data_IF_270540258736
#
_entry.id   IF_270540258736
#
_cell.length_a   1.000
_cell.length_b   1.000
_cell.length_c   1.000
_cell.angle_alpha   90.00
_cell.angle_beta   90.00
_cell.angle_gamma   90.00
#
_symmetry.space_group_name_H-M   'P 1'
#
loop_
_entity.id
_entity.type
_entity.pdbx_description
1 polymer ?
#
# COMPACT_ATOMS: atom_id res chain seq x y z
N UNK A 1 6.69 20.75 23.44
CA UNK A 1 6.78 19.62 24.32
C UNK A 1 5.33 19.71 24.93
N UNK A 2 4.77 18.32 25.83
CA UNK A 2 3.97 17.93 26.33
C UNK A 2 3.33 19.06 27.26
N UNK A 3 4.00 19.32 27.81
CA UNK A 3 4.44 20.46 29.17
C UNK A 3 4.18 22.42 28.27
N UNK A 4 4.37 22.08 27.08
CA UNK A 4 4.23 23.33 26.18
C UNK A 4 2.37 24.08 26.13
N UNK A 5 2.16 24.96 26.52
CA UNK A 5 0.82 25.49 26.33
C UNK A 5 0.56 26.29 24.88
N UNK A 6 1.73 26.46 23.91
CA UNK A 6 1.63 26.91 22.84
C UNK A 6 1.45 25.82 21.82
N UNK A 7 2.58 25.00 22.00
CA UNK A 7 2.39 23.89 21.26
C UNK A 7 1.75 22.67 21.03
N UNK A 8 1.62 21.89 20.39
CA UNK A 8 1.43 20.66 20.12
C UNK A 8 2.72 19.63 19.88
N UNK A 9 3.06 18.95 20.86
CA UNK A 9 4.43 18.21 20.62
C UNK A 9 4.12 17.10 19.56
N UNK A 10 5.31 16.34 19.43
CA UNK A 10 4.88 15.65 17.73
C UNK A 10 4.71 14.23 18.23
N UNK A 11 4.69 13.68 19.80
CA UNK A 11 3.56 13.03 19.99
C UNK A 11 2.40 13.22 20.37
N UNK A 12 1.93 13.92 21.01
CA UNK A 12 0.39 14.35 20.95
C UNK A 12 -0.45 14.64 19.61
N UNK A 13 0.62 15.10 18.36
CA UNK A 13 -0.22 15.22 17.20
C UNK A 13 -0.43 13.87 16.53
N UNK A 14 0.77 13.12 16.55
CA UNK A 14 0.70 11.49 16.15
C UNK A 14 -0.50 10.76 16.81
N UNK A 15 -0.42 11.01 18.41
CA UNK A 15 -1.71 10.29 18.61
C UNK A 15 -3.07 10.77 18.42
N UNK A 16 -3.05 12.10 18.34
CA UNK A 16 -4.64 12.50 18.33
C UNK A 16 -4.98 12.59 16.47
N UNK A 17 -4.50 12.22 15.67
CA UNK A 17 -4.45 12.19 14.40
C UNK A 17 -5.39 11.58 13.67
N UNK A 18 -6.58 11.80 13.29
CA UNK A 18 -7.55 11.09 12.98
C UNK A 18 -7.06 10.47 11.82
N UNK A 19 -8.12 9.06 11.19
CA UNK A 19 -7.52 8.25 10.48
C UNK A 19 -5.93 7.86 10.49
N UNK A 20 -4.74 7.99 11.46
CA UNK A 20 -3.50 7.77 11.23
C UNK A 20 -3.06 7.48 12.51
N UNK A 21 -1.42 8.16 12.37
CA UNK A 21 -0.79 8.59 13.42
C UNK A 21 -0.39 6.72 14.43
N UNK A 22 -0.12 7.01 15.46
CA UNK A 22 0.49 5.80 16.35
C UNK A 22 -0.68 5.64 17.35
N UNK A 23 -0.21 4.25 17.87
CA UNK A 23 -1.21 3.64 19.23
C UNK A 23 -0.32 3.86 20.36
N UNK A 24 1.04 4.66 20.47
CA UNK A 24 1.87 4.57 21.58
C UNK A 24 3.21 5.30 20.68
N UNK A 25 3.99 6.02 21.98
CA UNK A 25 5.11 6.76 21.19
C UNK A 25 6.09 6.67 22.57
N UNK A 26 7.43 6.16 22.50
CA UNK A 26 7.83 6.37 23.15
C UNK A 26 8.99 7.42 23.09
N UNK A 27 9.22 8.50 23.75
CA UNK A 27 9.80 9.70 23.27
C UNK A 27 10.36 10.73 24.74
N UNK A 28 11.46 11.41 24.11
CA UNK A 28 12.22 11.95 24.96
C UNK A 28 11.37 13.34 25.10
N UNK A 29 10.83 13.74 26.73
CA UNK A 29 10.75 15.01 26.67
C UNK A 29 11.54 16.25 27.62
N UNK A 30 12.77 15.90 27.03
CA UNK A 30 13.55 17.06 27.37
C UNK A 30 14.94 16.91 26.27
N UNK A 31 15.56 17.36 25.68
CA UNK A 31 16.88 17.25 25.12
C UNK A 31 17.48 15.97 25.38
N UNK A 32 17.60 15.11 24.69
CA UNK A 32 18.21 13.71 24.88
C UNK A 32 20.10 13.39 24.39
N UNK A 33 20.63 12.67 24.88
CA UNK A 33 21.77 12.39 24.64
C UNK A 33 21.97 10.81 24.23
N UNK A 34 22.56 10.46 22.54
CA UNK A 34 22.67 9.06 21.86
C UNK A 34 23.42 8.33 22.43
N UNK A 35 24.30 8.14 23.36
CA UNK A 35 24.90 6.74 23.74
C UNK A 35 24.04 6.71 24.64
N UNK A 36 23.29 7.34 26.19
CA UNK A 36 22.12 6.65 26.59
C UNK A 36 21.01 6.27 26.68
N UNK A 37 20.61 6.69 25.10
CA UNK A 37 19.29 6.72 24.37
C UNK A 37 19.57 5.15 23.91
N UNK A 38 20.68 4.73 23.39
CA UNK A 38 21.24 3.16 22.77
C UNK A 38 20.88 2.24 24.10
N UNK A 39 21.47 2.83 24.79
CA UNK A 39 21.48 1.28 25.96
C UNK A 39 20.03 1.72 26.66
N UNK A 40 19.08 2.77 26.90
CA UNK A 40 17.90 2.36 27.26
C UNK A 40 16.71 1.95 25.98
N UNK A 41 16.95 2.26 24.63
CA UNK A 41 16.63 1.02 23.90
C UNK A 41 16.60 -0.65 23.43
N UNK A 42 17.88 -0.64 23.99
CA UNK A 42 19.00 -1.82 23.88
C UNK A 42 17.70 -2.93 25.23
N UNK A 43 17.94 -2.35 26.68
CA UNK A 43 16.93 -2.80 27.55
C UNK A 43 15.58 -2.77 27.06
N UNK A 44 14.93 -1.62 26.53
CA UNK A 44 13.23 -2.24 26.34
C UNK A 44 13.32 -2.69 25.00
N UNK A 45 14.32 -3.11 24.07
CA UNK A 45 13.79 -4.22 23.09
C UNK A 45 14.00 -6.23 23.85
N UNK A 46 14.69 -5.84 24.75
CA UNK A 46 15.38 -6.60 25.43
C UNK A 46 13.96 -7.49 26.32
N UNK A 47 13.65 -6.43 27.25
CA UNK A 47 12.56 -7.18 27.90
C UNK A 47 11.23 -7.05 26.94
N UNK A 48 10.82 -6.70 25.79
CA UNK A 48 9.70 -7.02 25.11
C UNK A 48 9.85 -8.00 24.20
N UNK A 49 11.36 -8.61 23.56
CA UNK A 49 11.51 -10.01 22.81
C UNK A 49 12.41 -10.84 23.21
N UNK A 50 13.39 -10.90 23.89
CA UNK A 50 14.32 -11.11 24.63
C UNK A 50 14.36 -12.23 25.71
N UNK A 51 13.46 -11.72 26.49
CA UNK A 51 13.02 -12.52 28.19
C UNK A 51 12.19 -13.80 27.98
N UNK A 52 11.81 -13.86 26.76
CA UNK A 52 10.74 -15.51 26.79
C UNK A 52 9.26 -14.97 27.28
N UNK A 53 9.31 -14.01 27.59
CA UNK A 53 7.75 -13.56 28.19
C UNK A 53 6.93 -12.83 26.75
N UNK A 54 6.16 -13.23 26.26
CA UNK A 54 5.26 -12.83 25.29
C UNK A 54 3.84 -11.79 25.77
N UNK A 55 3.45 -11.12 24.83
CA UNK A 55 2.83 -10.05 24.50
C UNK A 55 3.02 -8.81 26.20
N UNK A 56 4.45 -8.88 26.33
CA UNK A 56 4.63 -7.69 27.26
C UNK A 56 3.75 -6.41 27.17
N UNK A 57 3.19 -6.03 28.03
CA UNK A 57 2.76 -4.42 28.20
C UNK A 57 3.69 -3.63 27.83
N UNK A 58 3.50 -2.64 26.56
CA UNK A 58 4.87 -1.51 26.16
C UNK A 58 5.22 -0.93 27.29
N UNK A 59 4.39 -0.22 28.41
CA UNK A 59 4.73 0.35 29.44
C UNK A 59 5.57 -0.72 30.62
N UNK A 60 5.03 -1.32 30.73
CA UNK A 60 5.94 -2.45 31.66
C UNK A 60 7.69 -2.62 31.21
N UNK A 61 7.82 -3.05 29.78
CA UNK A 61 8.15 -3.00 29.85
C UNK A 61 9.47 -1.77 29.68
N UNK A 62 9.08 -0.71 29.44
CA UNK A 62 9.88 0.45 29.32
C UNK A 62 10.00 0.88 31.18
N UNK A 63 9.17 0.83 31.62
CA UNK A 63 9.65 0.78 33.19
C UNK A 63 10.71 -0.26 33.87
N UNK A 64 10.78 -1.57 33.14
CA UNK A 64 11.62 -2.35 33.72
C UNK A 64 13.16 -2.18 32.90
N UNK A 65 12.97 -1.70 31.46
CA UNK A 65 14.11 -1.24 31.58
C UNK A 65 14.80 -0.13 31.80
N UNK A 66 13.89 1.09 32.33
CA UNK A 66 14.70 2.16 33.56
C UNK A 66 15.10 1.28 34.47
N UNK A 67 14.34 0.00 35.57
CA UNK A 67 14.88 0.06 36.60
C UNK A 67 16.03 -0.70 36.78
N UNK A 68 16.30 -1.84 35.56
CA UNK A 68 17.65 -2.87 35.10
C UNK A 68 19.39 -1.43 34.67
N UNK A 69 18.47 0.08 34.47
CA UNK A 69 19.65 0.79 33.82
C UNK A 69 19.92 1.79 35.05
N UNK A 70 19.10 2.75 35.63
CA UNK A 70 19.40 3.80 36.71
C UNK A 70 20.10 3.11 37.49
N UNK A 71 20.26 2.24 38.02
CA UNK A 71 21.13 1.75 39.25
C UNK A 71 22.65 1.75 38.77
N UNK A 72 22.59 1.54 37.64
CA UNK A 72 23.98 1.73 36.97
C UNK A 72 24.43 3.32 37.24
N UNK A 73 23.72 3.83 37.57
CA UNK A 73 24.29 5.15 37.57
C UNK A 73 24.00 6.02 38.83
N UNK A 74 24.61 6.77 39.18
CA UNK A 74 24.22 7.69 40.11
C UNK A 74 23.44 8.53 40.20
N UNK A 75 22.68 9.18 41.16
CA UNK A 75 21.20 9.79 40.90
C UNK A 75 22.00 11.47 40.90
N UNK A 76 23.00 12.04 41.26
CA UNK A 76 23.71 13.11 41.61
C UNK A 76 24.09 13.35 40.76
N UNK A 77 24.44 14.18 39.71
CA UNK A 77 25.34 15.07 38.98
C UNK A 77 25.68 13.89 37.31
N UNK A 78 24.78 13.03 37.23
CA UNK A 78 25.25 12.38 36.28
C UNK A 78 23.76 12.29 34.81
N UNK A 79 24.25 12.64 33.86
CA UNK A 79 24.17 12.82 32.87
C UNK A 79 22.95 11.94 32.42
N UNK A 80 23.29 10.54 32.73
CA UNK A 80 22.98 9.13 31.98
C UNK A 80 21.70 8.95 32.63
N UNK A 81 21.85 9.23 33.99
CA UNK A 81 20.57 8.67 35.06
C UNK A 81 19.40 9.66 34.62
N UNK A 82 19.80 11.76 34.88
CA UNK A 82 18.84 12.14 34.54
C UNK A 82 18.30 12.20 32.76
N UNK A 83 19.26 11.58 31.60
CA UNK A 83 18.75 11.45 30.48
C UNK A 83 17.60 10.13 30.63
N UNK A 84 17.72 9.29 30.93
CA UNK A 84 16.62 8.02 30.89
C UNK A 84 15.53 8.33 31.61
N UNK A 85 15.90 9.22 32.58
CA UNK A 85 14.19 9.92 32.69
C UNK A 85 13.33 10.80 32.10
N UNK A 86 13.76 11.39 30.96
CA UNK A 86 13.48 11.86 30.20
C UNK A 86 12.32 11.25 29.10
N UNK A 87 12.72 10.28 28.53
CA UNK A 87 12.02 9.29 27.88
C UNK A 87 10.68 8.79 28.79
N UNK A 88 8.93 8.76 27.76
CA UNK A 88 8.05 9.19 28.53
C UNK A 88 7.58 8.16 27.30
N UNK A 89 6.17 7.10 27.93
CA UNK A 89 5.49 6.44 27.34
C UNK A 89 3.64 7.53 26.78
N UNK A 90 3.95 7.85 25.82
CA UNK A 90 2.96 8.36 25.28
C UNK A 90 1.62 7.47 24.65
N UNK A 91 0.28 7.15 25.33
CA UNK A 91 -0.19 6.25 24.99
C UNK A 91 -1.09 5.53 25.97
N UNK A 92 -1.58 4.14 25.74
CA UNK A 92 -2.21 3.29 26.96
C UNK A 92 -0.87 2.41 27.23
N UNK A 93 -0.19 2.78 28.48
CA UNK A 93 1.21 0.98 29.48
C UNK A 93 1.01 0.25 29.23
N UNK A 94 -0.98 -0.34 29.03
CA UNK A 94 -1.48 -1.75 28.83
C UNK A 94 -1.23 -2.13 27.52
N UNK A 95 -1.03 -1.40 26.36
CA UNK A 95 -1.15 -2.24 25.47
C UNK A 95 0.00 -3.05 25.27
N UNK A 96 -0.78 -4.17 24.49
CA UNK A 96 0.59 -5.12 23.91
C UNK A 96 0.33 -4.96 22.54
N UNK A 97 1.38 -5.36 22.07
CA UNK A 97 2.13 -5.60 20.37
C UNK A 97 0.93 -6.87 19.75
N UNK A 98 0.71 -6.67 18.93
CA UNK A 98 -0.02 -7.50 17.79
C UNK A 98 0.95 -8.52 17.48
N UNK A 99 1.65 -9.54 18.39
CA UNK A 99 2.74 -10.50 17.62
C UNK A 99 1.71 -11.48 17.65
N UNK A 100 2.34 -12.17 16.41
CA UNK A 100 1.97 -13.72 16.40
C UNK A 100 1.45 -14.71 17.67
N UNK A 101 0.47 -15.34 17.42
CA UNK A 101 0.83 -16.43 18.46
C UNK A 101 1.30 -17.93 18.32
N UNK A 102 0.87 -18.07 17.25
CA UNK A 102 1.55 -19.36 16.80
C UNK A 102 3.21 -19.18 16.16
N UNK A 103 3.31 -20.03 15.70
CA UNK A 103 4.65 -20.36 15.60
C UNK A 103 4.81 -21.21 13.78
N UNK A 104 5.78 -20.64 12.99
CA UNK A 104 5.83 -21.70 11.99
C UNK A 104 6.95 -21.94 11.47
N UNK A 105 7.38 -23.43 11.33
CA UNK A 105 8.76 -24.16 11.67
C UNK A 105 8.58 -24.37 9.92
N UNK A 106 10.01 -23.56 9.01
CA UNK A 106 10.08 -23.68 7.65
C UNK A 106 10.86 -24.65 7.68
N UNK A 107 10.47 -25.59 6.51
CA UNK A 107 11.67 -26.70 5.95
C UNK A 107 12.26 -25.68 4.60
N UNK A 108 13.36 -26.37 4.62
CA UNK A 108 14.69 -25.46 3.37
C UNK A 108 15.67 -26.03 3.15
N UNK A 109 16.61 -26.48 1.83
CA UNK A 109 17.99 -26.87 2.11
C UNK A 109 18.76 -25.43 2.62
N UNK A 110 19.64 -26.22 3.87
CA UNK A 110 20.89 -24.98 4.29
C UNK A 110 21.89 -24.32 3.86
N UNK A 111 21.45 -24.18 2.30
CA UNK A 111 22.74 -23.59 1.12
C UNK A 111 21.41 -23.32 -0.12
N UNK A 112 21.17 -22.20 -0.58
CA UNK A 112 21.00 -21.89 -1.80
C UNK A 112 22.06 -21.55 -2.69
N UNK A 113 21.80 -21.68 -3.56
CA UNK A 113 23.10 -21.73 -5.36
C UNK A 113 22.27 -20.37 -6.25
N UNK A 114 23.10 -19.47 -6.60
CA UNK A 114 22.50 -18.51 -7.52
C UNK A 114 22.06 -19.48 -8.43
N UNK A 115 20.78 -18.89 -9.44
CA UNK A 115 20.18 -19.25 -10.04
C UNK A 115 19.26 -20.77 -9.88
N UNK A 116 19.34 -21.17 -9.07
CA UNK A 116 18.87 -22.42 -8.24
C UNK A 116 17.26 -22.03 -7.76
N UNK A 117 16.85 -23.19 -8.34
CA UNK A 117 14.79 -23.73 -7.50
C UNK A 117 15.10 -23.74 -6.34
N UNK A 118 14.16 -22.97 -5.39
CA UNK A 118 14.43 -23.61 -4.29
C UNK A 118 13.05 -23.85 -3.61
N UNK A 119 12.36 -25.05 -3.17
CA UNK A 119 11.41 -25.22 -2.50
C UNK A 119 11.39 -25.29 -0.80
N UNK A 120 10.66 -24.81 -0.26
CA UNK A 120 10.40 -24.23 1.11
C UNK A 120 8.81 -24.70 1.11
N UNK A 121 9.22 -25.63 2.35
CA UNK A 121 7.46 -25.63 3.16
C UNK A 121 7.41 -25.51 4.07
N UNK A 122 6.37 -25.25 4.96
CA UNK A 122 5.96 -24.85 6.29
C UNK A 122 4.92 -25.97 6.94
N UNK A 123 4.71 -25.55 8.22
CA UNK A 123 3.98 -26.01 9.05
C UNK A 123 3.82 -24.72 9.83
N UNK A 124 2.28 -24.91 10.18
CA UNK A 124 1.98 -23.72 11.18
C UNK A 124 1.88 -24.62 12.55
N UNK A 125 2.30 -23.73 13.82
CA UNK A 125 2.27 -24.77 15.01
C UNK A 125 1.55 -23.80 15.84
N UNK A 126 0.45 -24.31 16.74
CA UNK A 126 -0.55 -23.69 17.68
C UNK A 126 0.36 -23.45 19.00
N UNK A 127 0.12 -22.47 19.33
CA UNK A 127 1.05 -22.34 20.81
C UNK A 127 0.52 -23.86 22.01
N UNK A 128 1.98 -24.30 22.45
CA UNK A 128 2.36 -25.16 22.72
C UNK A 128 2.66 -26.36 21.73
N UNK A 129 3.23 -25.86 20.42
CA UNK A 129 4.08 -26.34 19.51
C UNK A 129 3.34 -27.62 18.88
N UNK A 130 2.41 -27.75 18.42
CA UNK A 130 1.32 -28.93 18.28
C UNK A 130 1.01 -28.14 16.63
N UNK A 131 0.94 -29.21 15.79
CA UNK A 131 0.77 -28.98 14.66
C UNK A 131 -0.87 -28.72 14.50
N UNK A 132 -1.06 -26.88 13.96
CA UNK A 132 -1.95 -26.25 13.55
C UNK A 132 -2.88 -26.81 12.28
N UNK A 133 -3.55 -28.02 12.36
CA UNK A 133 -4.21 -29.06 11.13
C UNK A 133 -5.59 -28.26 11.17
N UNK A 134 -6.05 -27.49 11.60
CA UNK A 134 -7.47 -26.71 10.93
C UNK A 134 -6.95 -25.25 10.53
N UNK A 135 -6.14 -25.06 10.27
CA UNK A 135 -5.61 -23.44 9.96
C UNK A 135 -5.45 -23.66 8.39
N UNK A 136 -6.52 -22.86 7.65
CA UNK A 136 -6.30 -22.22 6.72
C UNK A 136 -6.66 -20.72 6.38
N UNK A 137 -5.73 -20.39 5.22
CA UNK A 137 -5.48 -19.11 5.37
C UNK A 137 -4.37 -17.96 4.08
N UNK A 138 -3.28 -17.56 4.68
CA UNK A 138 -2.65 -17.11 3.60
C UNK A 138 -1.21 -17.00 4.61
N UNK A 139 -0.20 -17.52 3.86
CA UNK A 139 1.38 -16.79 3.79
C UNK A 139 1.75 -15.96 3.15
N UNK A 140 2.76 -15.11 3.73
CA UNK A 140 3.54 -14.11 3.43
C UNK A 140 4.60 -14.66 3.70
N UNK A 141 5.70 -14.86 2.47
CA UNK A 141 6.81 -15.53 2.39
C UNK A 141 8.03 -14.55 1.95
N UNK A 142 8.96 -14.26 2.67
CA UNK A 142 10.12 -13.66 2.17
C UNK A 142 11.59 -14.50 2.49
N UNK A 143 12.55 -14.27 1.46
CA UNK A 143 13.51 -14.64 1.36
C UNK A 143 14.58 -13.39 1.01
N UNK A 144 16.09 -13.67 1.95
CA UNK A 144 16.38 -12.47 2.01
C UNK A 144 17.66 -12.57 1.93
N UNK A 145 19.35 -12.15 1.34
CA UNK A 145 20.45 -12.53 0.81
C UNK A 145 21.04 -12.49 2.55
N UNK A 146 22.40 -12.71 2.64
CA UNK A 146 23.06 -12.75 3.70
C UNK A 146 23.18 -11.52 3.88
N UNK A 147 22.84 -11.25 5.94
CA UNK A 147 23.39 -9.60 6.25
C UNK A 147 24.58 -9.54 6.47
N UNK A 148 24.88 -8.32 6.39
CA UNK A 148 26.36 -8.02 6.47
C UNK A 148 26.67 -7.25 7.70
N UNK A 149 28.17 -6.92 7.91
CA UNK A 149 27.95 -6.02 8.91
C UNK A 149 28.36 -4.56 8.25
N UNK A 150 27.54 -3.91 8.65
CA UNK A 150 27.50 -2.05 7.81
C UNK A 150 28.21 -1.18 8.84
N UNK A 151 28.73 -0.15 7.94
CA UNK A 151 28.90 1.10 8.80
C UNK A 151 27.71 2.30 9.27
N UNK A 152 27.72 2.84 10.18
CA UNK A 152 26.64 3.95 9.75
C UNK A 152 27.90 5.68 11.04
N UNK A 153 28.55 5.79 10.21
CA UNK A 153 29.08 7.22 10.82
C UNK A 153 29.76 6.65 12.11
N UNK A 154 30.80 5.30 11.65
CA UNK A 154 31.54 4.57 12.75
C UNK A 154 30.70 4.11 13.99
N UNK A 155 29.15 3.49 13.48
CA UNK A 155 28.14 2.62 14.17
C UNK A 155 28.30 1.16 13.59
N UNK A 156 28.93 0.28 13.54
CA UNK A 156 28.74 -0.50 13.27
C UNK A 156 27.07 -1.81 13.74
N UNK A 157 26.61 -1.99 12.65
CA UNK A 157 25.43 -2.58 13.13
C UNK A 157 24.87 -3.88 11.67
N UNK A 158 24.13 -4.99 12.11
CA UNK A 158 24.14 -5.90 11.47
C UNK A 158 22.98 -5.38 9.97
N UNK A 159 23.41 -5.70 8.70
CA UNK A 159 22.23 -5.11 7.95
C UNK A 159 21.56 -6.08 7.47
N UNK A 160 20.32 -5.86 7.40
CA UNK A 160 19.27 -7.01 7.22
C UNK A 160 19.45 -7.21 5.39
N UNK A 161 20.28 -8.35 5.02
CA UNK A 161 20.48 -8.60 3.44
C UNK A 161 19.35 -8.16 2.72
N UNK A 162 19.85 -8.19 1.37
CA UNK A 162 18.46 -7.77 -0.14
C UNK A 162 17.87 -8.47 0.15
N UNK A 163 16.60 -8.70 -0.29
CA UNK A 163 15.21 -9.12 -0.83
C UNK A 163 15.58 -10.09 -1.66
N UNK A 164 15.74 -11.41 -1.50
CA UNK A 164 15.66 -12.03 -2.84
C UNK A 164 14.17 -12.71 -3.63
N UNK A 165 13.19 -12.67 -2.66
CA UNK A 165 11.90 -13.19 -3.05
C UNK A 165 11.14 -12.75 -2.07
N UNK A 166 9.85 -12.47 -2.53
CA UNK A 166 8.30 -12.47 -1.71
C UNK A 166 7.36 -12.58 -2.46
N UNK A 167 6.58 -13.50 -1.65
CA UNK A 167 5.49 -13.61 -2.23
C UNK A 167 3.61 -14.36 -0.91
N UNK A 168 3.00 -14.27 -1.84
CA UNK A 168 2.16 -15.09 -1.21
C UNK A 168 1.32 -15.58 -1.57
N UNK A 169 1.04 -16.95 -0.61
CA UNK A 169 0.81 -18.35 -1.24
C UNK A 169 -0.69 -18.48 0.43
N UNK A 170 -1.25 -19.81 -0.41
CA UNK A 170 -2.43 -20.49 0.67
C UNK A 170 -2.03 -21.06 1.82
N UNK A 171 -2.36 -21.41 2.44
CA UNK A 171 -2.21 -22.30 3.76
C UNK A 171 -3.56 -23.04 3.71
N UNK A 172 -2.99 -24.09 3.27
CA UNK A 172 -4.29 -25.47 3.85
C UNK A 172 -3.81 -26.47 4.98
N UNK A 173 -4.56 -26.40 6.07
CA UNK A 173 -4.39 -27.50 7.05
C UNK A 173 -3.00 -26.89 7.81
N UNK A 174 -3.09 -26.00 7.99
CA UNK A 174 -1.44 -25.23 9.00
C UNK A 174 -0.22 -25.77 7.91
N UNK A 175 -0.59 -26.32 6.27
CA UNK A 175 0.78 -26.17 5.97
C UNK A 175 0.62 -25.29 4.74
N UNK A 176 1.90 -25.09 4.04
CA UNK A 176 1.92 -24.51 2.46
C UNK A 176 3.68 -25.02 2.08
N UNK A 177 3.50 -24.83 0.74
CA UNK A 177 4.54 -25.04 -0.05
C UNK A 177 4.75 -24.04 -1.14
N UNK A 178 5.99 -23.06 -1.20
CA UNK A 178 6.18 -21.98 -1.49
C UNK A 178 7.85 -22.86 -2.58
N UNK A 179 7.60 -22.22 -4.26
CA UNK A 179 9.35 -22.46 -4.81
C UNK A 179 9.46 -21.27 -5.26
N UNK A 180 10.91 -20.60 -5.48
CA UNK A 180 11.37 -19.61 -5.99
C UNK A 180 12.62 -19.94 -6.16
N UNK A 181 13.25 -19.00 -7.62
CA UNK A 181 14.14 -18.89 -8.03
C UNK A 181 15.24 -18.01 -6.77
N UNK A 182 16.60 -18.11 -6.83
CA UNK A 182 17.74 -17.43 -6.42
C UNK A 182 17.88 -16.62 -7.59
N UNK A 183 18.07 -15.28 -6.96
CA UNK A 183 18.35 -13.90 -8.05
C UNK A 183 20.15 -14.29 -8.35
N UNK A 184 20.45 -13.98 -9.61
CA UNK A 184 22.50 -14.09 -9.67
C UNK A 184 22.96 -12.65 -8.81
N UNK A 185 21.84 -11.80 -8.11
CA UNK A 185 22.97 -10.93 -7.74
C UNK A 185 22.80 -11.28 -5.88
N UNK A 186 23.10 -12.31 -5.45
CA UNK A 186 23.75 -12.73 -4.40
C UNK A 186 24.59 -12.83 -4.21
N UNK A 187 24.86 -12.38 -2.84
CA UNK A 187 26.08 -12.29 -1.95
C UNK A 187 27.20 -13.54 -2.09
N UNK A 188 28.05 -13.61 -2.93
CA UNK A 188 28.64 -15.15 -2.96
C UNK A 188 29.53 -14.74 -1.65
N UNK A 189 29.25 -16.42 -0.98
CA UNK A 189 30.02 -16.40 -0.19
C UNK A 189 29.13 -16.10 1.37
N UNK A 190 28.31 -15.66 1.19
CA UNK A 190 26.99 -15.31 2.40
C UNK A 190 27.02 -16.70 3.58
N UNK A 191 26.79 -16.42 4.68
CA UNK A 191 26.53 -17.20 5.65
C UNK A 191 25.41 -17.26 6.51
N UNK A 192 24.38 -15.58 6.21
CA UNK A 192 23.65 -15.39 7.28
C UNK A 192 22.19 -14.65 6.51
N UNK A 193 21.64 -15.66 5.44
CA UNK A 193 20.69 -15.61 4.45
C UNK A 193 19.78 -16.06 5.74
N UNK A 194 18.36 -15.25 5.13
CA UNK A 194 17.13 -15.59 6.23
C UNK A 194 16.12 -15.92 4.96
N UNK A 195 15.44 -16.89 5.58
CA UNK A 195 13.61 -17.47 5.24
C UNK A 195 12.60 -16.54 6.37
N UNK A 196 11.96 -16.13 5.95
CA UNK A 196 10.55 -15.95 6.87
C UNK A 196 8.88 -15.96 6.62
N UNK A 197 8.25 -16.62 7.46
CA UNK A 197 7.14 -16.58 6.97
C UNK A 197 5.99 -15.99 8.07
N UNK A 198 4.90 -15.33 7.06
CA UNK A 198 3.78 -14.46 7.89
C UNK A 198 2.45 -15.09 7.93
N UNK A 199 2.10 -15.63 8.46
CA UNK A 199 0.60 -16.09 8.58
C UNK A 199 -0.52 -15.96 9.14
N UNK A 200 -1.54 -15.43 8.43
CA UNK A 200 -2.97 -15.07 8.95
C UNK A 200 -4.00 -15.74 8.34
N UNK A 201 -4.99 -15.37 8.93
CA UNK A 201 -6.24 -16.09 8.73
C UNK A 201 -7.47 -15.08 9.20
N UNK A 202 -8.47 -15.52 8.59
CA UNK A 202 -9.94 -14.26 9.41
C UNK A 202 -10.33 -14.67 10.90
N UNK A 203 -10.11 -16.32 11.16
CA UNK A 203 -10.27 -16.34 12.68
C UNK A 203 -9.65 -16.72 13.16
N UNK A 204 -8.24 -17.18 12.76
CA UNK A 204 -7.10 -17.89 14.00
C UNK A 204 -5.98 -16.90 14.11
N UNK A 205 -5.37 -17.04 14.92
CA UNK A 205 -4.18 -16.15 15.84
C UNK A 205 -3.21 -15.89 14.52
N UNK A 206 -2.85 -15.18 14.04
CA UNK A 206 -1.62 -14.88 13.14
C UNK A 206 -0.30 -15.81 13.81
N UNK A 207 0.59 -16.46 12.88
CA UNK A 207 2.03 -17.33 13.16
C UNK A 207 3.28 -16.71 12.07
N UNK A 208 4.42 -16.77 12.94
CA UNK A 208 5.87 -16.33 11.89
C UNK A 208 6.43 -17.56 12.45
N UNK A 209 7.16 -17.52 11.48
CA UNK A 209 8.83 -18.17 11.99
C UNK A 209 9.77 -17.32 10.93
N UNK A 210 10.75 -17.80 11.20
CA UNK A 210 11.92 -17.73 10.24
C UNK A 210 13.27 -19.28 10.45
N UNK A 211 13.49 -19.09 9.15
CA UNK A 211 14.93 -19.76 9.41
C UNK A 211 16.02 -19.15 8.56
N UNK A 212 17.42 -18.66 9.60
CA UNK A 212 18.43 -18.05 9.17
C UNK A 212 19.77 -19.10 8.90
N UNK A 213 20.71 -18.06 9.04
CA UNK A 213 22.36 -18.93 8.71
C UNK A 213 22.33 -19.70 7.99
N UNK A 214 21.69 -19.47 6.47
CA UNK A 214 21.20 -20.11 5.35
C UNK A 214 22.92 -19.63 4.30
N UNK A 215 23.48 -20.47 3.70
CA UNK A 215 24.57 -20.00 3.23
C UNK A 215 24.17 -20.11 1.49
N UNK A 216 24.84 -18.54 0.95
CA UNK A 216 24.20 -18.41 -0.43
C UNK A 216 25.87 -18.63 -0.88
N UNK A 217 26.10 -19.69 -1.43
CA UNK A 217 27.16 -20.26 -2.32
C UNK A 217 27.17 -20.78 -3.12
N UNK A 218 27.67 -20.55 -4.55
CA UNK A 218 28.04 -21.35 -5.56
C UNK A 218 26.74 -21.45 -6.40
N UNK A 219 26.91 -21.88 -7.78
CA UNK A 219 25.90 -21.60 -8.95
C UNK A 219 25.20 -23.70 -9.00
N UNK A 220 24.03 -23.33 -9.27
CA UNK A 220 23.35 -24.32 -9.55
C UNK A 220 23.74 -24.92 -10.99
N UNK A 221 24.14 -26.41 -10.51
CA UNK A 221 24.24 -26.82 -11.87
C UNK A 221 22.92 -27.31 -12.87
N UNK A 222 23.34 -27.45 -14.11
CA UNK A 222 21.95 -27.99 -15.46
C UNK A 222 20.93 -26.75 -15.27
N UNK A 223 21.37 -25.55 -15.01
CA UNK A 223 20.34 -24.49 -15.09
C UNK A 223 20.35 -24.32 -16.68
N UNK A 224 19.21 -23.79 -17.24
CA UNK A 224 18.86 -23.71 -18.76
C UNK A 224 19.09 -22.13 -18.35
N UNK A 225 20.20 -21.39 -19.49
CA UNK A 225 20.34 -20.22 -20.03
C UNK A 225 18.80 -19.34 -20.11
N UNK A 226 18.42 -18.39 -19.57
CA UNK A 226 17.47 -17.40 -20.09
C UNK A 226 17.99 -16.45 -20.60
N UNK A 227 17.54 -15.81 -21.90
CA UNK A 227 18.18 -14.63 -22.36
C UNK A 227 16.91 -13.60 -22.87
N UNK A 228 15.76 -14.01 -22.69
CA UNK A 228 14.13 -12.86 -22.64
C UNK A 228 13.92 -12.15 -21.70
N UNK A 229 13.59 -11.28 -21.52
CA UNK A 229 13.61 -10.06 -20.56
C UNK A 229 11.62 -10.52 -20.11
N UNK A 230 11.27 -10.16 -18.83
CA UNK A 230 10.29 -10.43 -18.45
C UNK A 230 9.15 -9.27 -19.65
N UNK A 231 8.28 -10.56 -19.39
CA UNK A 231 6.66 -10.00 -19.79
C UNK A 231 6.40 -8.58 -19.09
N UNK A 232 5.43 -7.63 -19.26
CA UNK A 232 5.15 -6.17 -18.44
C UNK A 232 3.65 -6.04 -19.10
N UNK A 233 2.94 -6.10 -18.46
CA UNK A 233 1.62 -5.79 -18.90
C UNK A 233 1.02 -4.28 -17.97
N UNK A 234 0.28 -3.19 -18.34
CA UNK A 234 0.42 -2.51 -17.70
C UNK A 234 -1.00 -1.87 -17.90
N UNK A 235 -1.63 -1.72 -16.54
CA UNK A 235 -3.23 -1.06 -16.20
C UNK A 235 -3.74 -0.28 -15.26
N UNK A 236 -4.21 0.68 -15.37
CA UNK A 236 -4.38 1.70 -14.49
C UNK A 236 -6.27 1.50 -14.24
N UNK A 237 -6.35 1.60 -12.94
CA UNK A 237 -7.78 1.44 -12.37
C UNK A 237 -8.72 2.91 -12.94
N UNK A 238 -10.21 2.54 -13.44
CA UNK A 238 -11.10 3.40 -13.55
C UNK A 238 -11.05 3.72 -15.38
N UNK A 239 -9.31 3.14 -16.21
CA UNK A 239 -8.98 3.60 -17.32
C UNK A 239 -10.41 3.01 -18.28
N UNK A 240 -10.77 3.73 -19.49
CA UNK A 240 -11.93 3.63 -20.29
C UNK A 240 -10.58 3.49 -21.22
N UNK A 241 -10.26 2.62 -22.04
CA UNK A 241 -9.95 2.44 -23.21
C UNK A 241 -8.01 3.08 -22.60
N UNK A 242 -7.05 3.98 -23.83
CA UNK A 242 -6.76 4.60 -23.32
C UNK A 242 -6.80 5.99 -22.44
N UNK A 243 -7.72 5.88 -22.31
CA UNK A 243 -7.90 7.33 -21.14
C UNK A 243 -8.04 7.24 -19.51
N UNK A 244 -7.20 8.00 -18.97
CA UNK A 244 -7.04 7.31 -17.69
C UNK A 244 -7.68 8.71 -17.17
N UNK A 245 -7.94 8.40 -15.35
CA UNK A 245 -8.12 9.40 -14.05
C UNK A 245 -6.61 10.78 -14.10
N UNK A 246 -7.12 11.62 -13.23
CA UNK A 246 -5.45 12.49 -12.78
C UNK A 246 -5.11 11.79 -12.01
N UNK A 247 -5.79 11.31 -10.89
CA UNK A 247 -5.85 10.35 -10.07
C UNK A 247 -5.90 8.73 -10.03
N UNK A 248 -4.90 8.06 -10.44
CA UNK A 248 -4.99 6.45 -10.68
C UNK A 248 -4.53 5.56 -9.75
N UNK A 249 -4.47 4.28 -9.81
CA UNK A 249 -3.53 3.37 -9.44
C UNK A 249 -3.18 2.73 -10.56
N UNK A 250 -1.50 2.37 -10.97
CA UNK A 250 -0.90 1.62 -11.67
C UNK A 250 -1.38 0.07 -10.76
N UNK A 251 -2.00 -1.15 -11.80
CA UNK A 251 -1.58 -2.02 -11.66
C UNK A 251 -0.82 -2.93 -12.48
N UNK A 252 0.39 -3.48 -12.18
CA UNK A 252 1.27 -3.70 -13.35
C UNK A 252 1.60 -5.14 -12.80
N UNK A 253 0.90 -6.47 -13.67
CA UNK A 253 1.81 -7.12 -13.87
C UNK A 253 2.71 -7.31 -14.64
N UNK A 254 3.95 -8.25 -13.69
CA UNK A 254 5.22 -8.83 -14.56
C UNK A 254 5.84 -10.56 -14.47
N UNK A 255 5.38 -11.07 -15.78
CA UNK A 255 5.78 -12.56 -15.79
C UNK A 255 7.40 -12.65 -16.38
N UNK A 256 7.90 -13.65 -15.90
CA UNK A 256 9.25 -14.35 -16.36
C UNK A 256 9.41 -15.73 -15.94
N UNK A 257 9.75 -16.77 -16.96
CA UNK A 257 10.02 -18.30 -16.44
C UNK A 257 10.99 -18.88 -15.35
N UNK A 258 11.50 -17.51 -15.09
CA UNK A 258 12.80 -17.12 -14.18
C UNK A 258 12.64 -16.82 -13.32
N UNK A 259 11.74 -16.03 -13.23
CA UNK A 259 11.31 -15.29 -11.73
C UNK A 259 11.33 -13.70 -11.72
N UNK A 260 11.13 -12.73 -11.19
CA UNK A 260 11.70 -11.43 -11.29
C UNK A 260 12.28 -10.95 -9.96
N UNK A 261 13.32 -10.36 -10.29
CA UNK A 261 14.81 -9.99 -9.41
C UNK A 261 13.98 -8.66 -8.80
N UNK A 262 13.92 -9.15 -7.37
CA UNK A 262 14.09 -7.85 -6.86
C UNK A 262 15.15 -7.71 -5.67
N UNK A 263 16.24 -7.75 -5.77
CA UNK A 263 17.47 -7.63 -4.95
C UNK A 263 17.30 -6.53 -4.50
N UNK A 264 16.96 -5.11 -5.57
CA UNK A 264 17.17 -4.26 -5.98
C UNK A 264 18.58 -3.43 -5.90
N UNK A 265 19.66 -4.15 -6.34
CA UNK A 265 20.96 -4.08 -6.31
C UNK A 265 20.82 -2.72 -7.48
N UNK A 266 22.09 -1.94 -7.09
CA UNK A 266 22.29 -0.66 -8.17
C UNK A 266 22.27 -1.00 -9.48
N UNK A 267 21.17 -0.57 -10.52
CA UNK A 267 20.92 -0.58 -11.70
C UNK A 267 20.00 -1.78 -12.30
N UNK A 268 19.46 -2.64 -11.33
CA UNK A 268 19.22 -3.72 -11.36
C UNK A 268 17.65 -3.66 -10.47
N UNK A 269 17.12 -2.20 -10.08
CA UNK A 269 15.26 -2.14 -9.82
C UNK A 269 14.39 -2.31 -10.69
N UNK A 270 13.48 -2.46 -10.57
CA UNK A 270 11.97 -2.03 -10.76
C UNK A 270 11.90 -0.37 -10.67
N UNK A 271 11.78 -0.38 -12.20
CA UNK A 271 11.65 1.57 -12.02
C UNK A 271 10.44 1.97 -13.02
N UNK A 272 9.60 2.23 -12.38
CA UNK A 272 8.43 3.47 -12.89
C UNK A 272 9.22 4.69 -13.65
N UNK A 273 9.06 5.69 -15.01
CA UNK A 273 8.98 6.31 -15.26
C UNK A 273 7.92 6.92 -16.02
N UNK A 274 7.14 8.46 -15.03
CA UNK A 274 6.28 8.89 -15.86
C UNK A 274 6.55 10.66 -16.26
N UNK A 275 6.52 10.41 -17.44
CA UNK A 275 7.24 11.93 -18.65
C UNK A 275 8.92 11.85 -17.64
N UNK A 276 9.12 11.13 -17.47
CA UNK A 276 10.87 10.57 -17.03
C UNK A 276 11.31 10.90 -15.75
N UNK A 277 10.10 11.09 -14.92
CA UNK A 277 10.25 11.17 -13.64
C UNK A 277 10.40 9.89 -12.95
N UNK A 278 11.67 9.56 -12.26
CA UNK A 278 11.48 7.93 -11.50
C UNK A 278 11.25 7.77 -10.21
N UNK A 279 10.67 6.68 -10.56
CA UNK A 279 9.87 5.63 -9.15
C UNK A 279 10.63 4.70 -9.24
N UNK A 280 11.25 4.21 -7.68
CA UNK A 280 11.30 2.69 -7.47
C UNK A 280 10.38 1.87 -6.90
N UNK A 281 10.02 1.05 -7.88
CA UNK A 281 8.76 0.34 -7.28
C UNK A 281 9.17 -1.21 -6.71
N UNK A 282 10.54 -1.89 -6.76
CA UNK A 282 11.23 -2.92 -6.03
C UNK A 282 10.41 -3.49 -5.10
N UNK A 283 10.51 -2.65 -4.05
CA UNK A 283 9.37 -3.01 -2.75
C UNK A 283 7.84 -2.91 -3.03
N UNK A 284 7.58 -2.61 -4.04
CA UNK A 284 6.34 -2.92 -3.92
C UNK A 284 5.53 -3.96 -5.22
N UNK A 285 6.61 -4.77 -5.73
CA UNK A 285 6.63 -6.09 -6.37
C UNK A 285 6.18 -7.18 -4.90
N UNK A 286 5.37 -7.85 -5.45
CA UNK A 286 5.26 -9.84 -4.50
C UNK A 286 4.23 -10.46 -5.66
N UNK A 287 4.51 -11.53 -5.55
CA UNK A 287 4.33 -12.98 -5.89
C UNK A 287 3.22 -12.93 -5.29
N UNK A 288 2.08 -13.14 -6.54
CA UNK A 288 0.21 -13.31 -5.71
C UNK A 288 0.45 -15.30 -6.34
N UNK A 289 -0.56 -15.30 -5.77
CA UNK A 289 -1.57 -16.75 -6.43
C UNK A 289 -0.44 -18.12 -6.45
N UNK A 290 0.40 -17.76 -5.45
CA UNK A 290 2.01 -19.19 -5.48
C UNK A 290 2.52 -19.44 -6.60
N UNK A 291 2.60 -18.64 -7.93
CA UNK A 291 3.57 -19.13 -8.87
C UNK A 291 4.53 -17.62 -9.20
N UNK A 292 6.17 -18.47 -8.62
CA UNK A 292 6.87 -16.85 -8.67
C UNK A 292 7.69 -16.09 -10.03
N UNK A 293 6.68 -17.02 -10.84
CA UNK A 293 7.13 -16.74 -12.21
C UNK A 293 6.41 -15.45 -12.44
N UNK A 294 5.45 -15.10 -11.75
CA UNK A 294 4.47 -13.98 -11.97
C UNK A 294 4.22 -13.05 -10.60
N UNK A 295 4.27 -12.19 -10.69
CA UNK A 295 3.91 -11.10 -9.56
C UNK A 295 3.30 -9.43 -10.30
N UNK A 296 2.95 -8.83 -9.19
CA UNK A 296 2.24 -7.73 -9.05
C UNK A 296 2.53 -6.43 -8.53
N UNK A 297 2.49 -5.65 -9.15
CA UNK A 297 2.73 -3.90 -8.85
C UNK A 297 1.53 -3.51 -8.34
N UNK A 298 0.61 -2.77 -7.47
CA UNK A 298 -0.10 -1.48 -7.08
C UNK A 298 0.69 -0.71 -6.66
N UNK A 299 0.82 0.57 -6.94
CA UNK A 299 1.03 2.06 -7.08
C UNK A 299 0.40 3.18 -7.56
N UNK A 300 -0.38 4.08 -6.56
CA UNK A 300 -0.95 5.22 -6.51
C UNK A 300 0.37 5.52 -7.11
N UNK A 301 -0.11 6.50 -7.94
CA UNK A 301 0.80 7.48 -9.37
C UNK A 301 0.46 8.92 -8.30
N UNK A 302 1.29 9.32 -8.63
CA UNK A 302 1.17 10.94 -8.19
C UNK A 302 -0.34 11.77 -9.27
N UNK A 303 -0.34 12.93 -8.61
CA UNK A 303 -1.49 13.67 -9.33
C UNK A 303 -0.91 13.69 -10.69
N UNK A 304 -1.59 13.78 -11.95
CA UNK A 304 -1.12 13.62 -13.31
C UNK A 304 -1.89 14.83 -13.78
N UNK A 305 -0.76 15.81 -14.38
CA UNK A 305 -1.75 16.89 -15.57
C UNK A 305 -2.59 16.58 -16.89
N UNK A 306 -3.44 16.69 -17.16
CA UNK A 306 -3.96 16.54 -18.15
C UNK A 306 -3.54 16.57 -19.29
N UNK A 307 -4.12 15.89 -20.48
CA UNK A 307 -3.30 15.14 -21.74
C UNK A 307 -2.46 13.61 -22.06
N UNK A 308 -1.73 14.14 -22.91
CA UNK A 308 -1.16 12.75 -23.60
C UNK A 308 0.21 12.88 -22.45
N UNK A 309 0.26 11.36 -21.28
CA UNK A 309 1.57 11.63 -20.72
C UNK A 309 1.69 9.58 -21.18
N UNK A 310 3.17 9.91 -21.28
CA UNK A 310 3.84 8.35 -21.03
C UNK A 310 4.63 7.64 -20.19
N UNK A 311 4.30 7.03 -19.57
CA UNK A 311 4.58 5.84 -18.62
C UNK A 311 5.31 4.61 -19.17
N UNK A 312 6.36 4.14 -18.25
CA UNK A 312 6.86 3.26 -18.82
C UNK A 312 7.66 2.66 -17.46
N UNK A 313 7.38 1.13 -17.73
CA UNK A 313 7.93 0.69 -16.83
C UNK A 313 9.33 -0.66 -17.26
N UNK A 314 10.09 -0.73 -16.86
CA UNK A 314 11.54 -1.37 -16.55
C UNK A 314 11.50 -2.30 -15.39
N UNK A 315 11.65 -4.05 -15.32
CA UNK A 315 12.04 -5.15 -14.90
C UNK A 315 13.05 -5.72 -15.65
N UNK A 316 13.71 -6.75 -14.13
CA UNK A 316 14.89 -7.30 -14.67
C UNK A 316 14.01 -8.65 -14.40
N UNK A 317 15.11 -10.01 -14.67
CA UNK A 317 14.56 -11.57 -14.25
C UNK A 317 15.79 -11.79 -13.30
N UNK A 318 15.75 -13.08 -13.03
CA UNK A 318 16.74 -13.26 -11.63
C UNK A 318 17.58 -13.78 -12.43
N UNK A 319 18.25 -13.76 -14.02
CA UNK A 319 19.22 -13.95 -14.82
C UNK A 319 19.95 -13.03 -15.32
N UNK A 320 19.13 -11.17 -14.82
CA UNK A 320 19.52 -10.15 -15.08
C UNK A 320 19.57 -9.80 -16.76
N UNK A 321 18.24 -10.39 -17.08
CA UNK A 321 17.31 -9.69 -18.63
C UNK A 321 16.80 -8.76 -18.15
N UNK A 322 16.69 -7.67 -18.91
CA UNK A 322 15.46 -6.87 -18.76
C UNK A 322 14.32 -6.48 -19.80
N UNK A 323 13.37 -6.08 -19.49
CA UNK A 323 12.31 -5.47 -20.84
C UNK A 323 12.29 -4.45 -19.88
N UNK A 324 11.27 -3.37 -20.94
CA UNK A 324 10.65 -1.86 -20.87
C UNK A 324 9.54 -2.13 -21.59
N UNK A 325 8.08 -1.38 -21.02
CA UNK A 325 7.10 -1.46 -21.42
C UNK A 325 6.50 0.02 -21.07
N UNK A 326 6.62 0.25 -22.79
CA UNK A 326 5.66 1.92 -22.51
C UNK A 326 4.71 1.80 -22.75
N UNK A 327 3.69 2.84 -22.14
CA UNK A 327 2.54 3.02 -22.67
C UNK A 327 2.12 4.68 -22.87
N UNK A 328 1.41 5.25 -24.07
CA UNK A 328 0.74 6.38 -24.06
C UNK A 328 -0.74 6.59 -23.57
N UNK A 329 -1.48 6.94 -22.43
CA UNK A 329 -1.99 7.28 -21.92
C UNK A 329 -2.89 8.97 -22.52
N UNK A 330 -3.93 9.09 -22.26
CA UNK A 330 -4.54 10.40 -22.30
C UNK A 330 -5.31 9.86 -20.81
N UNK A 331 -4.49 11.63 -20.16
CA UNK A 331 -5.37 11.86 -18.42
C UNK A 331 -6.72 12.91 -19.12
N UNK A 332 -7.31 12.41 -18.59
CA UNK A 332 -8.77 12.70 -18.54
C UNK A 332 -9.23 13.79 -17.59
N UNK A 333 -9.75 15.16 -18.00
CA UNK A 333 -10.22 16.05 -17.20
C UNK A 333 -11.15 15.16 -16.08
N UNK A 334 -10.97 14.53 -15.44
CA UNK A 334 -11.91 13.69 -14.63
C UNK A 334 -12.37 14.25 -13.39
N UNK A 335 -12.75 15.41 -13.03
CA UNK A 335 -13.02 16.50 -12.28
C UNK A 335 -14.05 16.64 -13.13
N UNK A 336 -14.56 16.62 -13.95
CA UNK A 336 -15.66 16.55 -14.99
C UNK A 336 -16.77 15.52 -14.69
N UNK A 337 -16.60 14.20 -14.68
CA UNK A 337 -17.52 13.10 -15.00
C UNK A 337 -18.35 13.00 -13.08
N UNK A 338 -17.25 12.87 -12.45
CA UNK A 338 -18.10 12.74 -10.56
C UNK A 338 -18.26 13.78 -10.31
N UNK A 339 -18.49 15.14 -10.69
CA UNK A 339 -19.80 16.67 -10.01
C UNK A 339 -20.79 16.61 -10.97
N UNK A 340 -21.26 15.96 -11.91
CA UNK A 340 -22.68 15.99 -11.94
C UNK A 340 -23.38 14.68 -12.80
N UNK A 341 -23.86 13.57 -11.55
CA UNK A 341 -24.73 12.44 -12.08
C UNK A 341 -26.11 12.31 -11.81
N UNK A 342 -26.50 11.42 -11.66
CA UNK A 342 -27.86 10.83 -11.73
C UNK A 342 -29.12 11.64 -12.51
N UNK A 343 -28.23 12.75 -13.50
CA UNK A 343 -29.39 13.31 -14.41
C UNK A 343 -30.46 12.34 -14.85
N UNK A 344 -31.79 12.11 -14.69
CA UNK A 344 -33.05 11.88 -14.82
C UNK A 344 -33.90 13.11 -15.35
N UNK A 345 -35.07 12.27 -15.90
CA UNK A 345 -36.34 13.31 -15.68
C UNK A 345 -37.64 12.55 -15.17
N UNK A 346 -38.18 12.26 -13.99
CA UNK A 346 -39.32 12.15 -13.75
C UNK A 346 -40.35 12.87 -12.99
N UNK A 347 -41.92 12.26 -13.63
CA UNK A 347 -41.83 10.46 -14.43
C UNK A 347 -41.93 11.25 -15.76
N UNK A 348 -41.15 9.85 -16.24
CA UNK A 348 -40.88 9.91 -18.34
C UNK A 348 -41.48 8.39 -18.50
N UNK A 349 -42.54 8.57 -18.91
CA UNK A 349 -42.97 9.63 -19.70
C UNK A 349 -43.73 10.44 -18.77
N UNK A 350 -43.97 11.79 -19.27
CA UNK A 350 -44.55 12.83 -18.72
C UNK A 350 -45.54 12.84 -19.58
N UNK A 351 -46.64 13.52 -18.42
CA UNK A 351 -48.42 13.81 -19.27
C UNK A 351 -48.53 15.03 -18.49
N UNK A 352 -48.17 16.13 -17.62
CA UNK A 352 -48.49 16.89 -17.16
C UNK A 352 -47.56 18.07 -16.53
N UNK A 353 -46.84 17.70 -15.73
CA UNK A 353 -45.54 17.89 -15.20
C UNK A 353 -44.50 17.04 -14.80
N UNK A 354 -43.26 17.56 -14.77
CA UNK A 354 -42.37 16.59 -14.03
C UNK A 354 -41.23 17.12 -13.51
N UNK A 355 -40.01 16.84 -13.23
CA UNK A 355 -39.30 17.38 -12.20
C UNK A 355 -37.48 16.56 -13.03
N UNK A 356 -36.65 17.33 -12.92
CA UNK A 356 -35.55 16.91 -13.53
C UNK A 356 -34.42 16.87 -12.09
N UNK A 357 -34.00 15.90 -11.98
CA UNK A 357 -32.88 14.67 -10.85
C UNK A 357 -31.50 15.38 -11.23
N UNK A 358 -30.82 15.86 -10.36
CA UNK A 358 -29.71 15.22 -10.57
C UNK A 358 -28.24 15.11 -9.24
N UNK A 359 -27.72 14.69 -9.06
CA UNK A 359 -26.38 14.18 -8.10
C UNK A 359 -25.45 16.09 -8.26
N UNK A 360 -24.74 16.47 -7.24
CA UNK A 360 -23.54 17.65 -7.35
C UNK A 360 -22.57 17.01 -6.21
N UNK A 361 -21.39 16.41 -6.46
CA UNK A 361 -20.39 16.03 -5.60
C UNK A 361 -20.03 17.18 -4.67
N UNK A 362 -20.08 18.72 -4.85
CA UNK A 362 -20.38 19.79 -4.54
C UNK A 362 -20.88 21.26 -4.61
N UNK A 363 -20.25 21.96 -4.18
CA UNK A 363 -21.43 23.40 -4.40
C UNK A 363 -20.92 23.65 -5.65
N UNK A 364 -21.96 24.17 -6.61
CA UNK A 364 -21.69 24.95 -8.43
C UNK A 364 -22.28 26.06 -7.91
N UNK A 365 -21.35 27.07 -8.98
CA UNK A 365 -21.66 28.61 -9.12
C UNK A 365 -22.82 28.76 -10.17
N UNK A 366 -22.94 27.99 -10.98
CA UNK A 366 -24.44 27.78 -11.47
C UNK A 366 -24.59 26.15 -11.64
N UNK A 367 -26.04 26.25 -11.99
CA UNK A 367 -26.78 25.24 -12.80
C UNK A 367 -27.72 25.40 -14.00
N UNK A 368 -27.55 25.22 -15.28
CA UNK A 368 -28.59 25.35 -16.22
C UNK A 368 -28.87 24.13 -16.71
N UNK A 369 -30.48 24.29 -17.22
CA UNK A 369 -31.09 23.27 -17.61
C UNK A 369 -31.82 23.34 -18.67
N UNK A 370 -31.78 22.90 -19.97
CA UNK A 370 -31.65 23.27 -21.25
C UNK A 370 -33.11 22.00 -21.72
N UNK A 371 -33.84 22.35 -22.33
CA UNK A 371 -34.70 21.25 -23.08
C UNK A 371 -34.62 21.95 -24.65
N UNK A 372 -34.85 20.77 -25.45
CA UNK A 372 -34.79 20.99 -26.53
C UNK A 372 -35.78 19.60 -27.92
N UNK A 373 -36.04 20.16 -28.41
CA UNK A 373 -36.63 19.38 -29.43
C UNK A 373 -35.63 18.40 -30.09
N UNK A 374 -36.14 17.45 -30.83
CA UNK A 374 -34.91 16.17 -31.59
C UNK A 374 -34.50 17.17 -32.83
N UNK A 375 -35.22 18.09 -33.35
CA UNK A 375 -34.55 18.81 -34.49
C UNK A 375 -34.12 20.32 -34.21
N UNK A 376 -33.27 20.02 -32.65
CA UNK A 376 -32.32 20.89 -32.17
C UNK A 376 -33.20 22.48 -31.43
N UNK A 377 -33.84 22.52 -31.68
CA UNK A 377 -34.71 23.73 -31.22
C UNK A 377 -35.03 23.69 -29.85
N UNK A 378 -34.25 24.93 -29.61
CA UNK A 378 -34.33 25.33 -27.67
C UNK A 378 -35.99 25.65 -27.54
N UNK A 379 -35.99 24.75 -26.43
CA UNK A 379 -37.78 25.34 -26.16
C UNK A 379 -38.02 25.86 -24.69
N UNK A 380 -37.56 25.48 -24.09
CA UNK A 380 -37.21 26.36 -22.68
C UNK A 380 -35.57 26.44 -22.22
N UNK A 381 -35.49 27.34 -21.22
CA UNK A 381 -33.85 27.21 -20.29
C UNK A 381 -34.41 27.30 -19.21
N UNK A 382 -33.77 26.73 -17.52
CA UNK A 382 -34.59 26.80 -16.63
C UNK A 382 -32.93 26.93 -15.86
N UNK A 383 -33.08 27.67 -14.05
CA UNK A 383 -32.05 27.45 -13.47
C UNK A 383 -31.61 26.54 -12.50
N UNK A 384 -31.20 26.09 -12.38
CA UNK A 384 -30.87 24.26 -11.80
C UNK A 384 -30.47 24.90 -10.51
N UNK A 385 -30.80 24.06 -8.97
CA UNK A 385 -30.18 24.24 -7.63
C UNK A 385 -28.60 24.25 -7.74
N UNK A 386 -27.93 24.07 -7.00
CA UNK A 386 -26.31 24.53 -7.24
C UNK A 386 -26.20 23.73 -6.03
N UNK A 387 -27.14 23.23 -5.27
CA UNK A 387 -26.31 22.22 -3.57
C UNK A 387 -25.46 21.12 -3.91
N UNK A 388 -24.59 20.78 -3.01
CA UNK A 388 -24.08 19.59 -3.24
C UNK A 388 -24.86 18.39 -2.73
N UNK A 389 -25.02 17.08 -3.35
CA UNK A 389 -25.97 16.16 -3.09
C UNK A 389 -26.89 16.12 -4.15
N UNK A 390 -28.30 15.13 -3.91
CA UNK A 390 -29.55 15.13 -4.65
C UNK A 390 -30.31 16.38 -4.70
N UNK A 391 -30.68 16.72 -6.12
CA UNK A 391 -31.46 18.03 -6.39
C UNK A 391 -32.27 18.00 -6.96
N UNK A 392 -33.48 18.97 -7.15
CA UNK A 392 -34.50 18.44 -8.02
C UNK A 392 -35.31 19.44 -8.39
N UNK A 393 -35.68 20.07 -9.60
CA UNK A 393 -35.94 21.00 -10.35
C UNK A 393 -37.49 20.80 -11.35
N UNK A 394 -38.71 21.25 -10.43
CA UNK A 394 -39.44 21.01 -11.21
C UNK A 394 -39.70 21.78 -12.35
N UNK A 395 -40.77 21.02 -13.18
CA UNK A 395 -40.95 21.97 -14.82
C UNK A 395 -42.53 21.32 -15.32
N UNK A 396 -42.60 22.60 -15.71
CA UNK A 396 -44.31 22.45 -16.12
C UNK A 396 -43.75 23.10 -17.41
N UNK A 397 -44.27 22.01 -18.79
CA UNK A 397 -43.49 22.47 -20.31
C UNK A 397 -44.86 23.71 -20.89
N UNK A 398 -43.95 24.50 -21.73
CA UNK A 398 -45.60 25.50 -22.18
C UNK A 398 -46.49 24.94 -23.20
N UNK A 399 -47.61 25.54 -22.55
CA UNK A 399 -48.59 25.20 -23.31
C UNK A 399 -48.43 24.65 -24.82
N UNK A 400 -48.61 23.53 -25.80
CA UNK A 400 -48.64 22.94 -26.67
C UNK A 400 -47.74 22.44 -27.35
N UNK A 401 -46.38 21.61 -26.39
CA UNK A 401 -45.62 20.15 -26.15
C UNK A 401 -46.74 19.34 -26.85
N UNK A 402 -46.05 18.46 -28.00
CA UNK A 402 -46.74 17.72 -29.00
C UNK A 402 -46.16 16.37 -27.84
N UNK A 403 -47.10 14.49 -28.04
CA UNK A 403 -46.58 13.67 -27.72
C UNK A 403 -45.14 13.18 -28.71
N UNK A 404 -44.37 12.97 -27.94
CA UNK A 404 -43.16 12.63 -28.37
C UNK A 404 -41.42 12.49 -27.38
N UNK A 405 -40.47 12.64 -28.09
CA UNK A 405 -39.13 12.78 -26.95
C UNK A 405 -38.45 14.09 -27.82
N UNK A 406 -38.02 14.59 -26.17
CA UNK A 406 -37.13 15.92 -26.30
C UNK A 406 -35.77 15.58 -25.85
N UNK A 407 -35.22 15.95 -25.88
CA UNK A 407 -33.65 15.97 -25.21
C UNK A 407 -33.17 17.65 -24.21
N UNK A 408 -33.25 17.12 -22.98
CA UNK A 408 -32.57 17.95 -22.20
C UNK A 408 -31.37 17.69 -21.94
N UNK A 409 -30.96 19.06 -21.14
CA UNK A 409 -29.23 19.21 -21.29
C UNK A 409 -29.18 19.71 -19.81
N UNK A 410 -28.35 19.52 -19.03
CA UNK A 410 -28.22 19.91 -17.72
C UNK A 410 -26.31 20.27 -17.63
N UNK A 411 -25.85 21.62 -17.29
CA UNK A 411 -24.97 21.49 -17.29
C UNK A 411 -24.40 22.46 -15.71
N UNK A 412 -23.57 22.26 -15.32
CA UNK A 412 -23.65 22.57 -14.00
C UNK A 412 -21.59 23.30 -13.98
N UNK A 413 -21.69 24.83 -13.89
CA UNK A 413 -20.52 25.33 -13.69
C UNK A 413 -19.98 25.79 -11.94
N UNK A 414 -18.43 25.54 -11.98
CA UNK A 414 -18.00 25.32 -10.66
C UNK A 414 -17.32 26.93 -10.59
N UNK A 415 -17.02 27.39 -9.24
CA UNK A 415 -16.67 28.23 -8.82
C UNK A 415 -15.20 28.88 -9.44
N UNK A 416 -14.00 27.70 -9.84
CA UNK A 416 -12.95 27.68 -10.95
C UNK A 416 -13.09 27.95 -12.27
N UNK A 417 -14.77 28.37 -13.17
CA UNK A 417 -15.05 28.58 -13.91
C UNK A 417 -15.31 27.34 -14.96
N UNK A 418 -14.69 26.03 -14.25
CA UNK A 418 -14.85 24.65 -15.42
C UNK A 418 -16.39 24.14 -15.16
N UNK A 419 -17.16 23.99 -16.27
CA UNK A 419 -18.68 23.58 -16.42
C UNK A 419 -18.00 22.12 -17.04
N UNK A 420 -19.20 20.90 -16.72
CA UNK A 420 -19.97 19.85 -17.00
C UNK A 420 -21.54 19.74 -17.30
N UNK A 421 -21.47 19.15 -18.47
CA UNK A 421 -23.07 19.06 -19.33
C UNK A 421 -23.30 17.26 -19.28
N UNK A 422 -24.55 16.96 -18.78
CA UNK A 422 -24.71 15.98 -19.51
C UNK A 422 -26.25 15.77 -20.38
N UNK A 423 -26.51 15.24 -20.93
CA UNK A 423 -27.70 15.47 -21.62
C UNK A 423 -28.26 13.93 -21.94
N UNK A 424 -30.09 13.86 -21.87
CA UNK A 424 -30.84 12.72 -21.42
C UNK A 424 -32.10 13.36 -22.21
N UNK A 425 -32.75 11.87 -22.69
CA UNK A 425 -34.12 11.58 -22.74
C UNK A 425 -35.52 12.39 -22.21
N UNK A 426 -36.56 12.83 -22.41
CA UNK A 426 -37.67 12.98 -22.02
C UNK A 426 -38.72 12.95 -22.56
N UNK A 427 -39.80 12.07 -22.37
CA UNK A 427 -40.45 11.71 -23.42
C UNK A 427 -42.06 12.26 -22.99
N UNK A 428 -42.77 12.79 -23.59
CA UNK A 428 -44.08 13.56 -23.42
C UNK A 428 -45.40 12.48 -24.22
N UNK A 429 -45.97 12.09 -23.17
CA UNK A 429 -47.01 11.27 -23.22
C UNK A 429 -48.35 12.23 -22.93
N UNK A 430 -49.03 12.61 -23.49
CA UNK A 430 -50.83 13.38 -23.39
C UNK A 430 -51.70 12.31 -23.57
#
# INVERSE_FOLDING_TARGET
MFDDPVRISMPEALLKKENGGVIGMICATRVGYHGTNVQLANQFYWQMYHTGREHVPIGLALVEAKQLLLPRYSPRGNTTFRNVQRYSLFGDPATRLAMPRFQVQIEVADSLRDLGEVASAGQGLAAAGAPATAYAGQVWLQAFDSSEESDLEGYTYQQTGAPMFRGRFPVAEGRFRAAFRVPKDITYGGENGRISAYVWSDDRPAAFGAVGGLVLAGTAEGVEADVEGPEISLRFEGAKGSTIPRQTVLLASIADPSGINITGETGHEIELAIDGELFTLTDLYSVQGGDYRQGVIEFPLPELETGKREIRLKAWDNFNNSSRETVVVTVGDDEGDASLANVLFYPNPMRDSGYFTYELAGEMRAVQIEVFSLAGRLIERLDGQTRAGYNQVPWTPPTGLANGAYIYRIEAERESGAAVARRAVLQVAK
#
